data_IF_033211128722
#
_entry.id   IF_033211128722
#
_cell.length_a   1.000
_cell.length_b   1.000
_cell.length_c   1.000
_cell.angle_alpha   90.00
_cell.angle_beta   90.00
_cell.angle_gamma   90.00
#
_symmetry.space_group_name_H-M   'P 1'
#
loop_
_entity.id
_entity.type
_entity.pdbx_description
1 polymer ?
#
# COMPACT_ATOMS: atom_id res chain seq x y z
N UNK A 1 12.37 -5.58 -16.42
CA UNK A 1 10.91 -5.46 -15.09
C UNK A 1 11.63 -5.12 -13.90
N UNK A 2 12.78 -5.85 -13.16
CA UNK A 2 13.16 -5.56 -12.01
C UNK A 2 13.98 -4.21 -12.23
N UNK A 3 15.08 -3.91 -13.46
CA UNK A 3 15.43 -2.92 -13.83
C UNK A 3 14.28 -1.50 -13.36
N UNK A 4 13.46 -1.48 -14.02
CA UNK A 4 12.44 -0.09 -13.93
C UNK A 4 12.19 -0.27 -12.52
N UNK A 5 11.77 -0.37 -11.56
CA UNK A 5 11.32 -0.35 -10.21
C UNK A 5 12.89 0.00 -9.18
N UNK A 6 13.69 0.78 -10.20
CA UNK A 6 15.05 1.52 -10.08
C UNK A 6 15.70 0.88 -8.18
N UNK A 7 15.40 -0.16 -8.02
CA UNK A 7 15.60 -0.89 -6.59
C UNK A 7 16.76 -0.18 -5.93
N UNK A 8 16.81 -0.18 -4.83
CA UNK A 8 18.57 -0.09 -4.11
C UNK A 8 18.98 -1.69 -4.01
N UNK A 9 20.42 -1.88 -3.65
CA UNK A 9 21.21 -3.19 -3.35
C UNK A 9 20.45 -3.82 -2.33
N UNK A 10 20.67 -4.98 -2.62
CA UNK A 10 20.42 -6.19 -1.25
C UNK A 10 21.85 -6.06 -0.38
N UNK A 11 21.79 -7.22 0.06
CA UNK A 11 23.15 -7.05 1.36
C UNK A 11 24.46 -7.77 0.45
N UNK A 12 24.62 -8.45 -0.67
CA UNK A 12 25.99 -7.71 -1.75
C UNK A 12 26.33 -6.58 -2.45
N UNK A 13 25.83 -5.94 -2.14
CA UNK A 13 25.71 -3.83 -2.60
C UNK A 13 25.58 -4.22 -4.07
N UNK A 14 25.39 -4.80 -4.87
CA UNK A 14 25.19 -5.19 -6.51
C UNK A 14 24.21 -4.25 -6.58
N UNK A 15 24.42 -3.29 -7.47
CA UNK A 15 23.12 -2.11 -8.29
C UNK A 15 22.71 -2.66 -9.24
N UNK A 16 21.31 -2.36 -9.89
CA UNK A 16 20.84 -2.80 -10.65
C UNK A 16 21.34 -1.85 -12.34
N UNK A 17 21.61 -0.43 -11.85
CA UNK A 17 22.07 0.63 -12.89
C UNK A 17 23.21 0.11 -13.62
N UNK A 18 23.87 -0.59 -12.15
CA UNK A 18 25.78 -0.99 -12.89
C UNK A 18 26.15 -2.21 -13.44
N UNK A 19 24.91 -3.52 -13.53
CA UNK A 19 24.86 -4.51 -14.20
C UNK A 19 24.34 -3.98 -15.30
N UNK A 20 23.77 -2.84 -15.97
CA UNK A 20 23.20 -2.45 -17.05
C UNK A 20 23.99 -1.79 -17.84
N UNK A 21 24.87 -0.91 -17.10
CA UNK A 21 26.15 -0.25 -17.69
C UNK A 21 27.22 -0.41 -18.54
N UNK A 22 27.38 -2.04 -17.64
CA UNK A 22 28.47 -3.00 -18.24
C UNK A 22 27.70 -3.89 -19.27
N UNK A 23 28.38 -3.25 -20.69
CA UNK A 23 27.67 -4.21 -21.93
C UNK A 23 27.92 -6.10 -21.32
N UNK A 24 27.13 -6.87 -21.64
CA UNK A 24 26.90 -8.27 -21.71
C UNK A 24 26.84 -8.79 -19.83
N UNK A 25 27.00 -7.66 -19.21
CA UNK A 25 26.54 -8.37 -17.92
C UNK A 25 25.34 -8.61 -17.65
N UNK A 26 24.09 -8.12 -17.64
CA UNK A 26 22.64 -8.53 -17.75
C UNK A 26 22.27 -10.22 -18.80
N UNK A 27 23.22 -10.11 -20.02
CA UNK A 27 22.80 -11.71 -20.21
C UNK A 27 23.97 -12.58 -19.88
N UNK A 28 24.82 -12.30 -18.97
CA UNK A 28 25.38 -13.13 -17.81
C UNK A 28 25.01 -13.84 -16.79
N UNK A 29 24.37 -12.92 -16.00
CA UNK A 29 23.75 -12.73 -15.07
C UNK A 29 22.43 -13.94 -15.27
N UNK A 30 21.91 -13.78 -16.35
CA UNK A 30 20.41 -14.49 -16.61
C UNK A 30 20.82 -15.71 -17.34
N UNK A 31 22.06 -16.01 -18.01
CA UNK A 31 22.70 -17.16 -18.72
C UNK A 31 23.08 -18.05 -17.35
N UNK A 32 23.70 -17.45 -15.96
CA UNK A 32 24.27 -18.09 -15.20
C UNK A 32 23.28 -18.47 -14.07
N UNK A 33 21.96 -17.64 -13.78
CA UNK A 33 20.59 -18.00 -13.30
C UNK A 33 19.87 -19.26 -13.90
N UNK A 34 19.64 -18.96 -15.21
CA UNK A 34 19.26 -20.31 -16.03
C UNK A 34 20.11 -21.61 -15.75
N UNK A 35 21.04 -21.64 -16.25
CA UNK A 35 22.04 -23.21 -15.53
C UNK A 35 21.66 -23.44 -14.21
N UNK A 36 21.95 -22.58 -13.10
CA UNK A 36 22.20 -22.81 -11.58
C UNK A 36 20.81 -23.52 -11.52
N UNK A 37 19.53 -22.70 -11.77
CA UNK A 37 18.12 -23.34 -11.97
C UNK A 37 17.91 -24.74 -12.20
N UNK A 38 18.50 -24.73 -13.47
CA UNK A 38 18.07 -26.01 -14.31
C UNK A 38 19.04 -26.87 -13.47
N UNK A 39 20.33 -26.65 -12.97
CA UNK A 39 20.84 -27.69 -12.43
C UNK A 39 20.67 -27.88 -11.06
N UNK A 40 19.78 -26.94 -10.25
CA UNK A 40 19.01 -26.87 -8.97
C UNK A 40 20.32 -26.83 -7.82
N UNK A 41 20.97 -25.93 -8.57
CA UNK A 41 22.47 -25.66 -7.21
C UNK A 41 21.99 -24.25 -6.75
N UNK A 42 20.97 -23.17 -7.36
CA UNK A 42 20.79 -22.08 -7.02
C UNK A 42 20.34 -21.80 -5.46
N UNK A 43 21.15 -20.91 -4.38
CA UNK A 43 20.64 -20.68 -3.57
C UNK A 43 20.26 -18.98 -2.85
N UNK A 44 18.70 -18.96 -2.50
CA UNK A 44 18.52 -17.65 -1.99
C UNK A 44 19.67 -16.93 -1.58
N UNK A 45 19.81 -15.57 -1.60
CA UNK A 45 21.12 -15.10 -0.94
C UNK A 45 20.28 -14.22 0.58
N UNK A 46 20.71 -13.77 1.51
CA UNK A 46 20.51 -13.32 2.56
C UNK A 46 19.28 -11.67 2.77
N UNK A 47 18.22 -11.76 2.78
CA UNK A 47 17.65 -10.23 2.57
C UNK A 47 18.18 -9.28 3.34
N UNK A 48 18.30 -8.20 3.22
CA UNK A 48 18.84 -7.29 4.03
C UNK A 48 17.57 -6.40 4.77
N UNK A 49 17.55 -6.27 5.94
CA UNK A 49 16.35 -5.78 6.49
C UNK A 49 16.82 -4.17 6.83
N UNK A 50 15.70 -2.99 6.30
CA UNK A 50 15.72 -2.00 6.06
C UNK A 50 14.55 -1.19 7.24
N UNK A 51 14.74 -0.27 7.94
CA UNK A 51 13.74 0.56 8.64
C UNK A 51 13.24 1.44 8.12
N UNK A 52 11.77 1.67 7.36
CA UNK A 52 11.16 2.56 7.00
C UNK A 52 10.25 3.51 8.32
N UNK A 53 10.71 4.80 8.33
CA UNK A 53 9.29 5.14 9.65
C UNK A 53 8.38 4.90 9.22
N UNK A 54 6.96 4.66 9.91
CA UNK A 54 5.56 4.96 9.85
C UNK A 54 5.16 6.20 10.20
N UNK A 55 4.17 6.65 9.93
CA UNK A 55 3.76 7.89 10.38
C UNK A 55 3.51 8.08 12.00
N UNK A 56 3.20 6.99 12.37
CA UNK A 56 2.86 7.17 13.82
C UNK A 56 4.35 6.73 14.90
N UNK A 57 5.46 6.81 14.90
CA UNK A 57 7.04 6.60 15.46
C UNK A 57 7.64 5.08 15.14
N UNK A 58 6.42 4.57 15.33
CA UNK A 58 6.94 3.14 14.33
C UNK A 58 7.90 3.14 13.27
N UNK A 59 8.21 1.91 13.15
CA UNK A 59 9.42 1.40 12.20
C UNK A 59 8.40 0.19 11.17
N UNK A 60 8.59 0.36 10.17
CA UNK A 60 7.87 -0.81 9.41
C UNK A 60 9.66 -0.90 8.75
N UNK A 61 9.85 -2.51 9.41
CA UNK A 61 10.98 -3.09 8.69
C UNK A 61 10.45 -3.70 6.93
N UNK A 62 11.74 -3.50 5.78
CA UNK A 62 11.50 -4.09 4.69
C UNK A 62 12.85 -5.13 4.88
N UNK A 63 12.61 -5.82 3.99
CA UNK A 63 13.50 -7.06 3.93
C UNK A 63 14.14 -6.81 2.39
N UNK A 64 14.65 -6.05 1.82
CA UNK A 64 15.35 -6.36 0.18
C UNK A 64 16.27 -7.29 -0.24
N UNK A 65 15.89 -8.09 -1.55
CA UNK A 65 16.41 -9.35 -1.39
C UNK A 65 17.52 -8.66 -2.56
N UNK A 66 18.68 -9.46 -2.83
CA UNK A 66 19.74 -9.12 -3.86
C UNK A 66 19.09 -8.74 -5.19
N UNK A 67 19.80 -8.24 -6.46
CA UNK A 67 19.28 -7.89 -7.70
C UNK A 67 18.86 -9.66 -8.36
N UNK A 68 19.80 -10.55 -8.39
CA UNK A 68 19.82 -11.55 -8.89
C UNK A 68 18.54 -12.43 -8.04
N UNK A 69 18.45 -12.30 -7.05
CA UNK A 69 17.03 -13.09 -5.94
C UNK A 69 15.29 -12.30 -6.82
N UNK A 70 15.63 -11.26 -6.82
CA UNK A 70 14.32 -10.48 -7.64
C UNK A 70 14.38 -10.55 -8.68
N UNK A 71 15.18 -11.24 -9.61
CA UNK A 71 15.26 -11.51 -10.91
C UNK A 71 14.32 -12.95 -10.93
N UNK A 72 14.63 -14.07 -10.30
CA UNK A 72 14.40 -15.59 -10.09
C UNK A 72 12.73 -15.62 -9.85
N UNK A 73 12.49 -14.47 -8.39
CA UNK A 73 11.01 -14.19 -7.87
C UNK A 73 10.35 -13.97 -9.12
N UNK A 74 10.93 -12.16 -9.65
CA UNK A 74 10.08 -11.72 -10.53
C UNK A 74 9.60 -13.19 -11.69
N UNK A 75 10.53 -13.88 -12.35
CA UNK A 75 10.25 -14.91 -13.15
C UNK A 75 9.14 -15.48 -12.32
N UNK A 76 9.24 -16.32 -11.33
CA UNK A 76 8.58 -17.25 -10.63
C UNK A 76 6.99 -16.48 -10.59
N UNK A 77 6.93 -14.89 -10.14
CA UNK A 77 5.15 -13.88 -10.64
C UNK A 77 4.70 -14.02 -11.49
N UNK A 78 5.77 -14.30 -12.72
CA UNK A 78 5.27 -13.81 -13.87
C UNK A 78 4.32 -15.07 -14.54
N UNK A 79 5.14 -16.37 -14.18
CA UNK A 79 4.23 -17.64 -14.40
C UNK A 79 2.69 -18.10 -13.04
N UNK A 80 3.50 -17.52 -11.96
CA UNK A 80 2.31 -17.94 -10.87
C UNK A 80 1.24 -17.02 -10.88
N UNK A 81 1.51 -15.83 -11.18
CA UNK A 81 0.54 -14.52 -10.62
C UNK A 81 -0.72 -15.07 -12.29
N UNK A 82 -0.86 -15.56 -13.18
CA UNK A 82 -2.25 -15.77 -14.04
C UNK A 82 -2.57 -17.04 -13.26
N UNK A 83 -2.19 -18.19 -13.37
CA UNK A 83 -2.29 -18.98 -12.62
C UNK A 83 -3.31 -19.14 -11.27
N UNK A 84 -3.24 -18.21 -10.24
CA UNK A 84 -3.85 -17.73 -8.98
C UNK A 84 -4.40 -16.78 -9.60
N UNK A 85 -4.71 -15.72 -10.32
CA UNK A 85 -5.36 -14.67 -10.79
C UNK A 85 -6.86 -15.36 -11.51
N UNK A 86 -6.77 -16.24 -11.66
CA UNK A 86 -7.64 -17.04 -12.49
C UNK A 86 -8.36 -17.42 -11.32
N UNK A 87 -8.08 -18.02 -10.37
CA UNK A 87 -9.29 -18.66 -8.90
C UNK A 87 -9.32 -17.26 -7.97
N UNK A 88 -9.16 -16.40 -8.23
CA UNK A 88 -8.88 -15.18 -7.32
C UNK A 88 -10.53 -14.38 -7.44
N UNK A 89 -11.15 -14.54 -6.13
CA UNK A 89 -12.72 -13.84 -6.06
C UNK A 89 -12.41 -11.89 -6.03
N UNK A 90 -13.66 -11.89 -6.66
CA UNK A 90 -13.41 -10.34 -7.11
C UNK A 90 -13.26 -9.48 -5.94
N UNK A 91 -14.05 -10.23 -5.00
CA UNK A 91 -14.00 -8.99 -4.07
C UNK A 91 -11.99 -8.49 -3.31
N UNK A 92 -11.47 -9.28 -3.72
CA UNK A 92 -9.81 -8.86 -3.73
C UNK A 92 -9.65 -7.92 -4.98
N UNK A 93 -8.75 -6.60 -4.37
CA UNK A 93 -8.52 -5.67 -5.34
C UNK A 93 -6.76 -5.58 -4.63
N UNK A 94 -6.01 -6.18 -3.56
CA UNK A 94 -4.28 -5.36 -3.47
C UNK A 94 -3.78 -6.34 -4.40
N UNK A 95 -3.12 -5.76 -5.20
CA UNK A 95 -1.35 -6.41 -5.70
C UNK A 95 -2.23 -7.46 -6.74
N UNK A 96 -2.91 -7.20 -7.20
CA UNK A 96 -3.48 -7.64 -8.43
C UNK A 96 -3.33 -7.19 -9.96
N UNK A 97 -3.35 -7.56 -11.52
CA UNK A 97 -3.28 -6.71 -12.49
C UNK A 97 -5.00 -6.63 -12.51
N UNK A 98 -4.71 -5.21 -13.08
CA UNK A 98 -6.11 -4.87 -13.70
C UNK A 98 -7.21 -4.50 -12.97
N UNK A 99 -6.79 -4.47 -11.59
CA UNK A 99 -7.52 -4.18 -10.12
C UNK A 99 -6.75 -3.07 -9.32
N UNK A 100 -7.74 -1.91 -8.96
CA UNK A 100 -7.29 -0.85 -8.02
C UNK A 100 -7.97 -0.24 -7.13
N UNK A 101 -7.33 0.26 -6.39
CA UNK A 101 -7.93 1.00 -5.00
C UNK A 101 -9.36 1.94 -5.18
N UNK A 102 -9.32 2.67 -6.31
CA UNK A 102 -10.32 3.17 -6.65
C UNK A 102 -11.84 2.33 -6.73
N UNK A 103 -11.49 0.94 -7.29
CA UNK A 103 -12.52 0.16 -7.58
C UNK A 103 -12.87 -0.46 -6.30
N UNK A 104 -12.26 -0.74 -5.22
CA UNK A 104 -12.27 -1.00 -3.98
C UNK A 104 -13.21 -0.15 -3.33
N UNK A 105 -12.42 1.16 -3.75
CA UNK A 105 -13.73 2.14 -2.66
C UNK A 105 -15.05 2.43 -3.67
N UNK A 106 -14.83 1.67 -4.96
CA UNK A 106 -16.35 2.43 -5.83
C UNK A 106 -17.41 1.47 -5.15
N UNK A 107 -16.46 -0.55 -5.11
CA UNK A 107 -17.66 -1.53 -4.39
C UNK A 107 -18.28 -1.03 -2.74
N UNK A 108 -16.68 -0.36 -1.87
CA UNK A 108 -17.76 -0.43 -0.69
C UNK A 108 -18.94 1.14 -0.60
N UNK A 109 -18.49 2.37 -1.78
CA UNK A 109 -19.74 3.10 -1.90
C UNK A 109 -21.12 2.60 -2.19
N UNK A 110 -20.72 1.61 -3.38
CA UNK A 110 -22.09 0.80 -3.85
C UNK A 110 -22.89 0.17 -2.67
N UNK A 111 -21.88 -0.40 -1.97
CA UNK A 111 -22.53 -1.47 -1.07
C UNK A 111 -23.34 -0.76 0.39
N UNK A 112 -22.41 0.66 0.52
CA UNK A 112 -23.21 1.51 0.94
C UNK A 112 -24.62 1.94 0.89
N UNK A 113 -24.68 2.70 -0.63
CA UNK A 113 -25.40 3.04 -1.50
C UNK A 113 -26.70 1.92 -1.36
N UNK A 114 -26.70 0.49 -1.54
CA UNK A 114 -27.15 -0.69 -1.71
C UNK A 114 -27.79 -0.72 -0.10
N UNK A 115 -27.32 -0.07 1.18
CA UNK A 115 -27.87 -0.29 2.22
C UNK A 115 -27.34 -1.18 3.73
N UNK A 116 -26.11 -1.61 2.91
CA UNK A 116 -25.10 -2.59 3.92
C UNK A 116 -24.31 -1.50 4.93
N UNK A 117 -24.65 -0.68 5.83
CA UNK A 117 -24.34 0.36 6.58
C UNK A 117 -23.60 0.03 7.92
N UNK A 118 -23.75 -1.34 8.12
CA UNK A 118 -22.72 -2.05 9.28
C UNK A 118 -21.99 -2.10 8.90
N UNK A 119 -20.19 -2.24 9.47
CA UNK A 119 -19.09 -2.26 8.56
C UNK A 119 -18.40 -2.69 9.78
N UNK A 120 -17.71 -3.77 9.81
CA UNK A 120 -16.65 -4.59 10.42
C UNK A 120 -15.56 -4.31 9.74
N UNK A 121 -13.94 -3.26 10.01
CA UNK A 121 -13.13 -2.58 9.41
C UNK A 121 -12.04 -3.46 10.37
N UNK A 122 -11.60 -4.05 9.35
CA UNK A 122 -10.47 -5.44 9.78
C UNK A 122 -9.27 -4.97 9.46
N UNK A 123 -8.48 -4.46 10.47
CA UNK A 123 -6.66 -4.82 10.23
C UNK A 123 -6.36 -5.80 11.25
N UNK A 124 -4.99 -5.78 10.31
CA UNK A 124 -4.10 -7.40 10.76
C UNK A 124 -2.68 -6.71 11.70
N UNK A 125 -2.41 -7.18 12.76
CA UNK A 125 -1.04 -7.04 12.75
C UNK A 125 -0.47 -7.11 12.21
N UNK A 126 0.51 -6.37 11.60
CA UNK A 126 2.04 -7.09 11.33
C UNK A 126 1.85 -8.12 10.23
N UNK A 127 0.34 -8.08 9.28
CA UNK A 127 0.81 -9.20 8.47
C UNK A 127 1.32 -9.85 8.08
N UNK A 128 2.28 -9.47 6.97
CA UNK A 128 3.30 -9.58 6.22
C UNK A 128 4.36 -10.53 7.15
N UNK A 129 4.60 -10.22 8.54
CA UNK A 129 5.61 -10.78 9.41
C UNK A 129 5.02 -12.02 9.84
N UNK A 130 3.63 -12.11 10.54
CA UNK A 130 2.64 -13.16 10.68
C UNK A 130 2.45 -14.06 10.49
N UNK A 131 2.69 -14.39 8.57
CA UNK A 131 2.62 -15.24 7.89
C UNK A 131 2.84 -17.06 7.81
N UNK A 132 2.59 -17.73 8.66
CA UNK A 132 2.91 -18.85 8.84
C UNK A 132 3.23 -19.46 7.49
N UNK A 133 4.61 -20.08 7.29
CA UNK A 133 5.32 -21.03 6.21
C UNK A 133 4.66 -21.66 5.75
N UNK A 134 4.37 -23.17 6.52
CA UNK A 134 3.92 -24.16 6.28
C UNK A 134 2.52 -23.79 5.62
N UNK A 135 1.65 -23.09 6.01
CA UNK A 135 0.11 -22.64 5.56
C UNK A 135 0.13 -21.88 4.28
N UNK A 136 1.32 -20.93 4.35
CA UNK A 136 1.14 -20.38 3.18
C UNK A 136 1.91 -21.65 1.63
N UNK A 137 2.76 -22.30 2.19
CA UNK A 137 3.01 -23.44 1.21
C UNK A 137 2.10 -24.07 0.54
N UNK A 138 1.30 -24.99 1.73
CA UNK A 138 0.22 -25.74 1.62
C UNK A 138 -0.96 -24.86 0.54
N UNK A 139 -0.88 -23.37 0.79
CA UNK A 139 -2.16 -22.61 0.67
C UNK A 139 -1.19 -22.49 -1.21
N UNK A 140 -0.15 -22.52 -1.42
CA UNK A 140 0.46 -22.43 -2.73
C UNK A 140 0.53 -24.16 -3.81
N UNK A 141 0.75 -24.71 -2.57
CA UNK A 141 0.55 -26.48 -2.98
C UNK A 141 -0.96 -27.20 -3.72
N UNK A 142 -1.91 -26.52 -2.92
CA UNK A 142 -3.48 -26.60 -3.54
C UNK A 142 -3.50 -26.28 -5.45
N UNK A 143 -2.61 -25.33 -5.87
CA UNK A 143 -3.14 -25.52 -7.31
C UNK A 143 -1.31 -25.96 -8.24
N UNK A 144 -0.21 -25.29 -7.34
CA UNK A 144 1.01 -26.12 -8.26
C UNK A 144 1.56 -27.11 -7.00
N UNK A 145 1.79 -28.00 -8.20
CA UNK A 145 2.30 -29.23 -7.74
C UNK A 145 3.76 -29.48 -7.89
N UNK A 146 4.30 -28.60 -8.93
CA UNK A 146 5.92 -28.94 -8.88
C UNK A 146 7.03 -28.20 -7.82
N UNK A 147 7.32 -29.56 -7.06
CA UNK A 147 8.59 -29.35 -6.45
C UNK A 147 9.13 -28.44 -6.12
N UNK A 148 10.04 -28.48 -7.75
CA UNK A 148 11.40 -27.71 -7.71
C UNK A 148 10.38 -26.01 -7.30
N UNK A 149 9.73 -25.61 -7.83
CA UNK A 149 8.96 -24.64 -7.78
C UNK A 149 8.80 -24.17 -5.98
N UNK A 150 7.76 -25.10 -5.45
CA UNK A 150 7.58 -25.12 -4.34
C UNK A 150 8.79 -25.12 -3.45
N UNK A 151 9.75 -25.90 -3.47
CA UNK A 151 11.23 -25.70 -2.89
C UNK A 151 11.54 -24.04 -3.07
N UNK A 152 11.89 -23.50 -4.36
CA UNK A 152 11.92 -21.98 -4.57
C UNK A 152 11.64 -21.02 -3.26
N UNK A 153 10.17 -21.26 -3.15
CA UNK A 153 9.35 -20.36 -2.51
C UNK A 153 9.46 -20.66 -0.79
N UNK A 154 9.59 -21.92 -0.32
CA UNK A 154 10.40 -22.52 0.79
C UNK A 154 11.65 -21.75 1.14
N UNK A 155 12.61 -22.03 -0.02
CA UNK A 155 13.74 -21.25 -0.03
C UNK A 155 14.11 -19.54 0.38
N UNK A 156 12.91 -18.91 -0.07
CA UNK A 156 13.08 -17.06 -0.05
C UNK A 156 12.48 -17.24 1.71
N UNK A 157 11.03 -17.70 1.39
CA UNK A 157 10.50 -17.42 2.91
C UNK A 157 11.87 -17.67 4.22
N UNK A 158 12.70 -18.53 4.11
CA UNK A 158 13.56 -18.98 4.79
C UNK A 158 14.69 -18.31 4.79
N UNK A 159 14.80 -17.75 3.76
CA UNK A 159 16.06 -17.07 3.94
C UNK A 159 16.62 -16.00 5.22
N UNK A 160 17.62 -16.32 5.49
CA UNK A 160 18.59 -15.44 6.28
C UNK A 160 18.43 -13.68 6.61
N UNK A 161 17.55 -12.96 7.33
CA UNK A 161 17.51 -11.87 7.17
C UNK A 161 19.08 -11.23 8.03
N UNK A 162 19.71 -10.28 7.27
CA UNK A 162 20.53 -9.50 7.73
C UNK A 162 20.43 -7.60 8.17
N UNK A 163 20.67 -7.36 9.21
CA UNK A 163 20.59 -5.96 9.78
C UNK A 163 21.74 -5.53 9.52
N UNK A 164 22.11 -4.41 8.99
CA UNK A 164 23.29 -3.22 9.59
C UNK A 164 22.95 -2.33 10.65
N UNK A 165 24.07 -2.61 11.38
CA UNK A 165 24.25 -1.74 12.41
C UNK A 165 24.93 -0.38 12.29
N UNK A 166 24.11 0.86 13.16
CA UNK A 166 25.16 1.94 13.29
C UNK A 166 25.93 1.87 13.57
N UNK A 167 27.14 2.09 12.49
CA UNK A 167 28.48 1.69 12.96
C UNK A 167 29.73 0.57 12.04
N UNK A 168 28.62 0.30 11.14
CA UNK A 168 29.34 -0.09 10.27
C UNK A 168 29.70 -1.59 9.93
N UNK A 169 29.03 -2.68 10.98
CA UNK A 169 28.80 -4.01 11.25
C UNK A 169 27.56 -4.89 10.21
N UNK A 170 27.73 -5.99 9.86
CA UNK A 170 26.75 -6.68 9.38
C UNK A 170 26.24 -7.67 10.91
N UNK A 171 25.13 -7.65 11.02
CA UNK A 171 24.53 -8.57 12.08
C UNK A 171 23.56 -10.00 11.47
N UNK A 172 23.88 -10.98 11.22
CA UNK A 172 22.93 -12.13 11.07
C UNK A 172 21.60 -12.32 12.15
N UNK A 173 21.02 -11.85 11.82
CA UNK A 173 19.82 -12.21 12.57
C UNK A 173 19.06 -13.70 11.76
N UNK A 174 18.63 -14.80 12.84
CA UNK A 174 18.44 -16.00 12.17
C UNK A 174 17.58 -16.42 11.45
N UNK A 175 16.87 -17.36 10.67
CA UNK A 175 16.08 -17.63 9.78
C UNK A 175 14.92 -17.29 10.55
N UNK A 176 13.73 -17.06 9.66
CA UNK A 176 12.66 -16.25 10.31
C UNK A 176 11.97 -17.92 9.94
N UNK A 177 10.85 -18.33 11.04
CA UNK A 177 9.94 -19.40 11.31
C UNK A 177 8.28 -19.00 10.48
N UNK A 178 8.46 -17.59 10.57
CA UNK A 178 6.73 -17.01 10.62
C UNK A 178 7.69 -15.41 9.14
N UNK A 179 6.52 -15.32 8.27
CA UNK A 179 6.33 -13.97 7.42
C UNK A 179 7.36 -14.18 6.70
N UNK A 180 6.94 -13.10 5.33
CA UNK A 180 7.20 -13.18 4.08
C UNK A 180 8.02 -11.72 3.99
N UNK A 181 8.97 -11.44 3.47
CA UNK A 181 10.22 -10.22 3.78
C UNK A 181 9.46 -9.49 2.78
N UNK A 182 9.14 -8.82 3.78
CA UNK A 182 8.17 -7.25 2.75
C UNK A 182 9.11 -6.45 1.63
N UNK A 183 9.07 -6.82 0.50
CA UNK A 183 10.09 -6.14 -0.08
C UNK A 183 10.64 -7.33 -1.09
N UNK A 184 10.34 -8.36 -0.75
CA UNK A 184 10.09 -9.54 -2.07
C UNK A 184 9.36 -9.40 -2.98
N UNK A 185 10.10 -10.03 -4.35
CA UNK A 185 9.17 -9.40 -5.43
C UNK A 185 7.74 -10.49 -5.27
N UNK A 186 7.95 -11.65 -4.95
CA UNK A 186 6.77 -12.56 -5.00
C UNK A 186 6.54 -12.16 -3.31
N UNK A 187 6.67 -11.66 -2.51
CA UNK A 187 5.72 -11.25 -1.07
C UNK A 187 4.32 -11.04 -1.35
N UNK A 188 3.97 -9.93 -1.92
CA UNK A 188 2.81 -9.47 -2.66
C UNK A 188 1.80 -10.66 -3.14
N UNK A 189 2.14 -11.62 -4.27
CA UNK A 189 1.43 -12.69 -4.35
C UNK A 189 1.24 -13.56 -3.17
N UNK A 190 2.07 -13.95 -2.86
CA UNK A 190 2.35 -15.13 -1.89
C UNK A 190 1.23 -14.43 -0.45
N UNK A 191 0.72 -13.15 -0.33
CA UNK A 191 0.15 -12.77 1.00
C UNK A 191 -1.40 -13.17 0.31
N UNK A 192 -1.79 -12.59 -0.76
CA UNK A 192 -2.63 -12.68 -1.70
C UNK A 192 -3.10 -13.89 -1.83
N UNK A 193 -2.65 -15.38 -2.17
CA UNK A 193 -2.94 -16.70 -1.98
C UNK A 193 -2.87 -16.88 -0.91
N UNK A 194 -2.40 -16.75 -0.03
CA UNK A 194 -2.70 -16.92 1.55
C UNK A 194 -4.28 -16.27 2.00
N UNK A 195 -4.64 -15.33 1.64
CA UNK A 195 -5.44 -14.56 2.47
C UNK A 195 -6.83 -14.85 1.43
N UNK A 196 -6.74 -15.30 -0.03
CA UNK A 196 -7.73 -16.21 -0.57
C UNK A 196 -8.39 -16.95 0.03
N UNK A 197 -7.81 -18.21 0.69
CA UNK A 197 -8.81 -18.71 1.19
C UNK A 197 -9.47 -18.49 2.52
N UNK A 198 -9.31 -17.19 3.13
CA UNK A 198 -10.51 -16.35 3.73
C UNK A 198 -11.87 -15.89 2.55
N UNK A 199 -11.10 -15.22 1.63
CA UNK A 199 -12.20 -14.94 0.54
C UNK A 199 -12.94 -16.41 0.16
N UNK A 200 -12.38 -17.18 -0.12
CA UNK A 200 -12.88 -18.65 -0.60
C UNK A 200 -13.97 -19.27 0.62
N UNK A 201 -13.90 -19.07 1.90
CA UNK A 201 -14.44 -19.74 3.25
C UNK A 201 -15.86 -18.29 3.35
N UNK A 202 -15.33 -17.29 2.78
CA UNK A 202 -16.58 -15.90 3.50
C UNK A 202 -17.49 -16.35 2.06
N UNK A 203 -17.04 -16.84 1.31
CA UNK A 203 -18.06 -16.89 0.22
C UNK A 203 -18.87 -18.38 0.01
N UNK A 204 -18.29 -19.23 0.74
CA UNK A 204 -18.78 -20.56 0.56
C UNK A 204 -19.98 -21.17 1.34
N UNK A 205 -21.03 -22.15 1.11
CA UNK A 205 -22.16 -22.60 1.15
C UNK A 205 -22.63 -21.76 3.31
N UNK A 206 -21.74 -22.18 3.75
CA UNK A 206 -21.88 -21.84 4.91
C UNK A 206 -21.33 -20.25 5.67
N UNK A 207 -21.03 -20.05 4.32
CA UNK A 207 -19.96 -18.59 4.51
C UNK A 207 -21.04 -17.09 4.92
N UNK A 208 -20.56 -16.24 4.93
CA UNK A 208 -21.26 -15.02 5.60
C UNK A 208 -21.80 -14.25 4.39
N UNK A 209 -21.16 -14.45 3.33
CA UNK A 209 -21.83 -14.24 1.83
C UNK A 209 -23.35 -14.86 2.08
N UNK A 210 -23.53 -15.79 2.34
CA UNK A 210 -24.20 -16.37 1.93
C UNK A 210 -25.63 -16.52 2.97
N UNK A 211 -25.30 -16.82 4.32
CA UNK A 211 -26.09 -16.50 5.39
C UNK A 211 -26.69 -15.37 5.86
N UNK A 212 -25.72 -14.01 5.61
CA UNK A 212 -25.92 -12.94 5.63
C UNK A 212 -26.23 -11.86 4.76
N UNK A 213 -25.89 -12.61 3.59
CA UNK A 213 -25.69 -11.49 2.52
C UNK A 213 -24.36 -11.08 2.50
N UNK A 214 -23.63 -10.48 3.14
CA UNK A 214 -22.45 -10.18 4.08
C UNK A 214 -21.28 -9.53 2.57
N UNK A 215 -21.21 -8.81 2.24
CA UNK A 215 -20.47 -8.19 1.81
C UNK A 215 -18.80 -7.88 1.79
N UNK A 216 -17.75 -8.49 1.09
CA UNK A 216 -16.51 -8.17 1.85
C UNK A 216 -16.04 -7.48 0.33
N UNK A 217 -14.75 -6.21 0.63
CA UNK A 217 -13.74 -6.04 0.29
C UNK A 217 -12.55 -5.56 0.20
N UNK A 218 -11.46 -6.00 0.44
CA UNK A 218 -10.51 -6.47 0.60
C UNK A 218 -9.13 -5.89 -0.71
N UNK A 219 -8.49 -5.29 0.28
CA UNK A 219 -7.34 -4.08 -0.45
C UNK A 219 -6.09 -4.88 0.34
N UNK A 220 -5.36 -6.41 -0.37
CA UNK A 220 -4.41 -6.78 0.22
C UNK A 220 -4.50 -6.89 1.67
N UNK A 221 -4.24 -6.88 2.83
CA UNK A 221 -3.95 -7.34 4.22
C UNK A 221 -5.36 -5.82 5.03
N UNK A 222 -5.65 -4.64 4.46
CA UNK A 222 -6.59 -3.99 4.49
C UNK A 222 -7.99 -4.61 4.08
N UNK A 223 -9.22 -4.81 4.71
CA UNK A 223 -10.52 -5.54 4.18
C UNK A 223 -11.24 -4.97 5.14
N UNK A 224 -12.92 -5.21 4.67
CA UNK A 224 -13.57 -4.28 5.22
C UNK A 224 -15.04 -5.52 4.88
N UNK A 225 -16.18 -6.16 6.09
CA UNK A 225 -16.72 -6.79 5.63
C UNK A 225 -18.11 -6.26 6.46
N UNK A 226 -19.12 -5.76 5.35
CA UNK A 226 -20.25 -4.87 5.23
C UNK A 226 -21.54 -6.05 5.93
N UNK A 227 -22.23 -5.83 6.30
CA UNK A 227 -23.65 -6.23 6.50
C UNK A 227 -25.07 -5.43 6.98
N UNK A 228 -26.16 -6.23 6.57
CA UNK A 228 -27.24 -5.10 6.92
C UNK A 228 -27.58 -5.48 8.28
N UNK A 229 -27.56 -6.47 8.75
CA UNK A 229 -28.05 -7.19 10.14
C UNK A 229 -26.89 -8.42 10.57
N UNK A 230 -27.20 -9.25 11.67
CA UNK A 230 -26.39 -10.59 12.11
C UNK A 230 -24.14 -9.72 12.16
N UNK A 231 -24.51 -8.28 12.46
CA UNK A 231 -22.99 -8.32 12.85
C UNK A 231 -21.78 -8.37 13.79
N UNK A 232 -22.63 -9.37 14.86
CA UNK A 232 -22.08 -9.81 16.12
C UNK A 232 -21.75 -11.49 15.65
N UNK A 233 -21.88 -12.12 14.79
CA UNK A 233 -21.99 -13.40 14.17
C UNK A 233 -21.30 -13.01 12.88
N UNK A 234 -21.23 -12.26 12.74
CA UNK A 234 -19.81 -11.72 10.92
C UNK A 234 -18.81 -11.49 11.90
N UNK A 235 -18.22 -10.82 12.65
CA UNK A 235 -17.76 -10.33 13.77
C UNK A 235 -17.13 -11.69 14.28
N UNK A 236 -17.68 -12.47 14.82
CA UNK A 236 -17.30 -14.00 15.63
C UNK A 236 -16.73 -14.38 14.47
N UNK A 237 -17.32 -15.08 13.47
CA UNK A 237 -16.97 -15.62 12.26
C UNK A 237 -15.69 -15.55 12.06
N UNK A 238 -15.21 -13.57 11.40
CA UNK A 238 -14.13 -13.21 10.81
C UNK A 238 -12.59 -13.75 12.10
N UNK A 239 -13.07 -13.34 13.13
CA UNK A 239 -12.33 -13.51 14.54
C UNK A 239 -11.97 -15.17 14.38
N UNK A 240 -12.66 -16.22 14.70
CA UNK A 240 -12.21 -17.41 14.70
C UNK A 240 -11.57 -17.60 13.16
N UNK A 241 -11.66 -17.29 12.13
CA UNK A 241 -10.88 -17.94 10.91
C UNK A 241 -10.20 -17.00 10.54
N UNK A 242 -10.00 -16.03 11.19
CA UNK A 242 -8.25 -15.43 11.10
C UNK A 242 -7.41 -15.68 11.86
N UNK A 243 -7.57 -15.65 13.58
CA UNK A 243 -7.24 -15.87 14.77
C UNK A 243 -6.87 -17.95 14.52
N UNK A 244 -7.70 -18.63 14.76
CA UNK A 244 -7.90 -20.06 15.09
C UNK A 244 -7.22 -20.78 13.74
N UNK A 245 -7.95 -20.49 12.84
CA UNK A 245 -7.65 -21.17 11.60
C UNK A 245 -6.52 -20.97 10.58
N UNK A 246 -6.19 -19.16 10.50
CA UNK A 246 -5.48 -18.78 10.00
C UNK A 246 -3.98 -18.44 10.46
N UNK A 247 -4.48 -18.49 12.12
CA UNK A 247 -2.94 -18.02 12.60
C UNK A 247 -2.49 -16.50 12.59
N UNK A 248 -3.76 -16.05 12.08
CA UNK A 248 -3.10 -14.11 12.07
C UNK A 248 -3.62 -13.66 13.31
N UNK A 249 -3.07 -12.35 13.70
CA UNK A 249 -3.57 -12.07 14.40
C UNK A 249 -4.23 -10.07 14.19
N UNK A 250 -5.58 -10.28 14.62
CA UNK A 250 -5.95 -9.10 14.42
C UNK A 250 -5.66 -8.06 15.51
N UNK A 251 -5.56 -7.03 15.12
CA UNK A 251 -5.07 -5.51 15.46
C UNK A 251 -6.54 -4.83 16.82
N UNK A 252 -6.88 -5.13 17.70
CA UNK A 252 -7.50 -5.50 18.48
C UNK A 252 -7.88 -3.22 18.90
N UNK A 253 -6.82 -2.90 18.51
CA UNK A 253 -7.15 -1.04 18.23
C UNK A 253 -7.62 -0.38 17.36
N UNK A 254 -7.77 -1.17 16.19
CA UNK A 254 -7.60 -0.62 14.98
C UNK A 254 -9.05 -1.65 14.64
N UNK A 255 -9.33 -2.96 14.60
CA UNK A 255 -10.31 -3.29 14.23
C UNK A 255 -11.54 -2.76 14.91
N UNK A 256 -12.67 -2.16 14.73
CA UNK A 256 -14.12 -2.07 14.71
C UNK A 256 -15.04 -2.37 13.98
N UNK A 257 -16.34 -2.37 14.63
CA UNK A 257 -17.73 -2.71 14.09
C UNK A 257 -18.21 -1.00 13.66
N UNK A 258 -18.17 -0.82 12.95
CA UNK A 258 -18.82 0.82 12.69
C UNK A 258 -20.39 0.72 11.96
N UNK A 259 -21.49 1.26 12.75
CA UNK A 259 -22.87 1.60 11.83
C UNK A 259 -22.62 2.66 11.39
N UNK A 260 -22.25 3.14 9.74
CA UNK A 260 -22.54 4.66 9.35
C UNK A 260 -23.72 5.52 9.79
N UNK A 261 -24.91 4.82 9.83
CA UNK A 261 -26.23 5.38 10.43
C UNK A 261 -25.82 6.41 10.78
N UNK A 262 -25.23 6.18 11.95
CA UNK A 262 -25.03 6.51 13.27
C UNK A 262 -24.13 7.87 13.26
N UNK A 263 -24.85 9.48 13.96
CA UNK A 263 -24.69 10.85 14.10
C UNK A 263 -22.87 10.48 14.33
N UNK A 264 -22.16 10.97 13.27
CA UNK A 264 -20.51 10.88 13.42
C UNK A 264 -19.62 10.04 13.17
N UNK A 265 -20.43 8.55 12.76
CA UNK A 265 -19.87 7.48 12.50
C UNK A 265 -18.81 7.73 11.28
N UNK A 266 -17.67 7.45 10.77
CA UNK A 266 -17.32 7.12 9.60
C UNK A 266 -16.03 6.05 9.21
N UNK A 267 -15.59 5.86 8.20
CA UNK A 267 -14.81 4.09 7.89
C UNK A 267 -13.91 5.31 7.13
N UNK A 268 -12.52 5.15 7.80
CA UNK A 268 -11.28 5.53 6.83
C UNK A 268 -10.75 4.08 6.05
N UNK A 269 -10.95 4.47 4.86
CA UNK A 269 -10.54 2.87 4.18
C UNK A 269 -9.59 3.32 2.61
N UNK A 270 -8.27 3.08 2.51
CA UNK A 270 -7.34 3.31 1.38
C UNK A 270 -7.06 5.16 1.30
N UNK A 271 -6.71 5.58 2.52
CA UNK A 271 -6.60 7.15 2.51
C UNK A 271 -8.16 7.52 2.29
N UNK A 272 -9.64 7.31 1.78
CA UNK A 272 -10.59 8.20 2.40
C UNK A 272 -11.41 7.78 3.63
N UNK A 273 -11.82 8.52 3.78
CA UNK A 273 -12.98 8.71 4.56
C UNK A 273 -14.63 8.60 4.04
N UNK A 274 -15.84 7.71 4.54
CA UNK A 274 -17.01 7.92 4.12
C UNK A 274 -17.59 8.00 5.06
N UNK A 275 -18.50 8.89 5.24
CA UNK A 275 -19.49 9.04 6.30
C UNK A 275 -20.61 9.87 5.89
N UNK A 276 -21.88 9.48 6.15
CA UNK A 276 -23.10 10.26 6.02
C UNK A 276 -23.45 11.70 6.92
N UNK A 277 -23.76 12.76 6.21
CA UNK A 277 -23.87 14.34 6.26
C UNK A 277 -25.04 14.25 6.41
N UNK A 278 -25.74 15.45 7.37
CA UNK A 278 -26.98 15.93 7.10
C UNK A 278 -26.47 16.70 5.91
N UNK A 279 -27.57 16.87 5.38
CA UNK A 279 -28.21 17.97 4.21
C UNK A 279 -27.85 19.63 4.74
N UNK A 280 -27.28 20.63 3.47
CA UNK A 280 -27.18 21.48 3.94
C UNK A 280 -28.18 22.67 4.41
N UNK A 281 -28.90 22.11 3.64
CA UNK A 281 -30.54 22.93 3.84
C UNK A 281 -31.63 22.57 4.93
N UNK A 282 -31.25 21.49 5.43
CA UNK A 282 -31.44 21.01 7.14
C UNK A 282 -32.80 19.63 6.78
N UNK A 283 -32.78 19.72 5.27
CA UNK A 283 -33.55 18.35 5.19
C UNK A 283 -33.45 16.75 6.05
N UNK A 284 -34.36 15.91 5.86
CA UNK A 284 -33.77 14.67 7.11
C UNK A 284 -32.97 14.14 6.21
N UNK A 285 -32.43 13.79 4.82
CA UNK A 285 -31.68 12.93 4.14
C UNK A 285 -30.36 13.12 4.40
N UNK A 286 -29.71 12.30 4.70
CA UNK A 286 -28.37 11.76 5.20
C UNK A 286 -27.98 11.61 3.25
N UNK A 287 -26.66 12.11 3.33
CA UNK A 287 -25.97 12.01 2.24
C UNK A 287 -24.95 11.45 2.31
N UNK A 288 -24.26 10.16 1.64
CA UNK A 288 -23.01 9.37 1.58
C UNK A 288 -21.91 10.87 1.26
N UNK A 289 -20.78 11.05 2.20
CA UNK A 289 -19.81 11.83 1.58
C UNK A 289 -18.53 10.95 1.96
N UNK A 290 -17.95 11.17 0.24
CA UNK A 290 -16.58 10.31 0.37
C UNK A 290 -15.66 11.78 -0.19
N UNK A 291 -14.46 11.74 0.80
CA UNK A 291 -13.50 12.58 1.23
C UNK A 291 -12.07 12.44 1.23
N UNK A 292 -10.95 12.44 1.08
CA UNK A 292 -9.66 12.13 1.69
C UNK A 292 -9.57 12.44 2.81
N UNK A 293 -9.08 11.41 3.70
CA UNK A 293 -9.09 11.42 5.07
C UNK A 293 -8.06 12.29 5.83
N UNK A 294 -8.31 12.69 7.04
CA UNK A 294 -7.99 13.61 7.54
C UNK A 294 -6.48 13.22 7.85
N UNK A 295 -5.82 12.18 7.86
CA UNK A 295 -4.56 11.85 7.60
C UNK A 295 -3.90 11.53 6.92
N UNK A 296 -4.67 11.40 5.71
CA UNK A 296 -4.20 11.81 4.20
C UNK A 296 -4.00 13.56 3.99
N UNK A 297 -5.18 14.05 4.01
CA UNK A 297 -4.65 15.61 4.31
C UNK A 297 -3.65 16.09 5.23
N UNK A 298 -3.29 15.35 6.16
CA UNK A 298 -1.95 15.81 7.30
C UNK A 298 -0.52 15.58 6.58
N UNK A 299 -0.50 14.45 6.28
CA UNK A 299 0.26 13.79 5.34
C UNK A 299 0.53 15.23 4.21
N UNK A 300 0.18 14.85 3.31
CA UNK A 300 0.39 15.65 1.91
C UNK A 300 0.30 17.43 2.65
N UNK A 301 0.44 17.74 3.29
CA UNK A 301 0.04 18.95 4.26
C UNK A 301 2.36 19.12 4.45
N UNK A 302 2.58 17.84 5.26
CA UNK A 302 3.68 17.88 5.52
C UNK A 302 4.79 17.49 3.98
N UNK A 303 4.32 16.28 3.01
CA UNK A 303 4.68 16.71 2.18
C UNK A 303 5.22 18.42 1.57
N UNK A 304 4.03 18.79 1.51
CA UNK A 304 4.41 20.12 0.89
C UNK A 304 4.88 20.63 1.88
N UNK A 305 4.82 20.88 3.21
CA UNK A 305 6.24 21.58 4.19
C UNK A 305 7.36 21.01 4.00
N UNK A 306 8.19 19.85 3.09
CA UNK A 306 9.49 19.21 3.27
C UNK A 306 9.54 20.12 1.90
N UNK A 307 9.21 19.90 0.76
CA UNK A 307 9.47 20.50 -0.68
C UNK A 307 9.30 22.59 -0.60
N UNK A 308 9.13 23.13 0.36
CA UNK A 308 8.82 24.64 0.45
C UNK A 308 9.61 25.11 1.73
N UNK A 309 10.65 23.86 2.19
CA UNK A 309 11.27 23.57 3.68
C UNK A 309 12.79 24.71 3.20
N UNK A 310 12.91 25.39 4.79
CA UNK A 310 14.32 26.47 4.40
C UNK A 310 15.12 25.60 3.70
N UNK A 311 16.01 24.61 4.33
CA UNK A 311 16.81 23.73 3.28
C UNK A 311 16.47 24.24 1.53
N UNK A 312 15.92 24.28 0.79
CA UNK A 312 15.59 24.37 -0.44
C UNK A 312 15.17 26.11 -1.04
N UNK A 313 15.88 26.66 -0.20
CA UNK A 313 16.04 28.36 -0.37
C UNK A 313 16.64 28.74 -1.57
N UNK A 314 18.01 28.05 -1.39
CA UNK A 314 18.78 28.50 -3.54
C UNK A 314 17.73 27.59 -4.34
N UNK A 315 16.89 26.96 -4.33
CA UNK A 315 16.26 26.43 -5.23
C UNK A 315 15.57 26.93 -6.11
N UNK A 316 15.38 27.23 -7.75
CA UNK A 316 15.21 28.16 -8.46
C UNK A 316 13.71 27.76 -8.23
N UNK A 317 12.78 28.70 -8.84
CA UNK A 317 11.42 28.92 -8.28
C UNK A 317 10.53 28.16 -9.25
N UNK A 318 11.02 28.32 -10.18
CA UNK A 318 10.15 27.45 -11.79
C UNK A 318 10.41 25.64 -11.28
N UNK A 319 11.75 25.60 -11.11
CA UNK A 319 11.94 24.10 -10.70
C UNK A 319 11.24 23.49 -9.61
N UNK A 320 11.25 24.32 -8.70
CA UNK A 320 10.33 24.12 -7.39
C UNK A 320 9.01 24.31 -8.05
N UNK A 321 8.35 25.03 -8.47
CA UNK A 321 6.99 25.16 -8.86
C UNK A 321 6.69 23.61 -9.56
N UNK A 322 7.64 23.71 -10.64
CA UNK A 322 7.23 22.38 -11.59
C UNK A 322 7.12 21.20 -10.85
N UNK A 323 7.97 20.86 -9.77
CA UNK A 323 7.89 19.55 -8.66
C UNK A 323 6.46 19.74 -7.75
N UNK A 324 6.39 20.97 -7.64
CA UNK A 324 5.15 20.92 -6.84
C UNK A 324 3.58 20.58 -7.46
N UNK A 325 3.99 21.35 -9.05
CA UNK A 325 2.53 20.89 -9.90
C UNK A 325 2.80 19.32 -10.24
N UNK A 326 3.92 18.62 -10.20
CA UNK A 326 4.34 17.31 -10.28
C UNK A 326 3.66 16.39 -9.21
N UNK A 327 3.74 16.96 -7.95
CA UNK A 327 3.21 16.25 -6.72
C UNK A 327 1.85 16.43 -6.83
N UNK A 328 1.01 17.38 -6.52
CA UNK A 328 0.07 17.99 -6.64
C UNK A 328 -1.13 17.17 -8.03
N UNK A 329 -0.59 17.18 -8.93
CA UNK A 329 -1.09 16.49 -10.30
C UNK A 329 -1.47 14.83 -9.57
N UNK A 330 0.25 14.59 -9.52
CA UNK A 330 -0.50 13.02 -8.88
C UNK A 330 -1.21 12.84 -7.33
N UNK A 331 -1.34 13.54 -6.84
CA UNK A 331 -2.05 13.82 -4.97
C UNK A 331 -3.72 13.95 -6.02
N UNK A 332 -3.76 14.67 -6.62
CA UNK A 332 -5.58 14.76 -7.32
C UNK A 332 -5.66 13.75 -8.08
N UNK A 333 -4.90 13.07 -9.03
CA UNK A 333 -5.27 12.00 -9.49
C UNK A 333 -6.05 11.08 -8.37
N UNK A 334 -5.24 10.47 -7.57
CA UNK A 334 -5.83 9.44 -6.71
C UNK A 334 -6.82 10.27 -5.63
N UNK A 335 -6.71 11.31 -5.59
CA UNK A 335 -7.52 11.97 -4.67
C UNK A 335 -9.09 12.60 -5.30
N UNK A 336 -9.38 12.07 -6.29
CA UNK A 336 -10.20 12.59 -7.34
C UNK A 336 -11.97 11.91 -6.95
N UNK A 337 -11.71 10.92 -6.46
CA UNK A 337 -12.80 9.90 -6.38
C UNK A 337 -13.93 10.69 -4.68
N UNK A 338 -15.20 10.64 -5.31
CA UNK A 338 -16.03 11.52 -4.67
C UNK A 338 -16.46 12.69 -4.40
N UNK A 339 -16.07 13.74 -3.30
CA UNK A 339 -16.38 15.17 -3.48
C UNK A 339 -15.04 16.17 -2.81
N UNK A 340 -14.12 15.69 -3.36
CA UNK A 340 -12.59 16.49 -3.00
C UNK A 340 -12.65 18.04 -2.99
N UNK A 341 -13.49 18.62 -3.41
CA UNK A 341 -13.38 20.38 -3.30
C UNK A 341 -13.09 20.62 -2.85
N UNK A 342 -13.77 20.36 -1.19
CA UNK A 342 -13.11 20.71 0.04
C UNK A 342 -11.78 20.72 0.59
N UNK A 343 -11.45 18.94 0.14
CA UNK A 343 -9.88 19.20 0.61
C UNK A 343 -9.28 20.17 -0.86
N UNK A 344 -8.94 19.91 -1.60
CA UNK A 344 -8.94 20.41 -2.85
C UNK A 344 -7.92 22.07 -2.26
N UNK A 345 -9.20 22.81 -1.53
CA UNK A 345 -9.16 24.05 -1.76
C UNK A 345 -8.11 24.30 -0.30
N UNK A 346 -8.50 23.74 0.51
CA UNK A 346 -7.68 23.27 2.00
C UNK A 346 -6.18 23.44 1.26
N UNK A 347 -5.58 22.57 0.65
CA UNK A 347 -4.34 22.36 0.06
C UNK A 347 -4.13 22.97 -0.80
N UNK A 348 -4.73 23.87 -1.39
CA UNK A 348 -4.63 25.16 -2.31
C UNK A 348 -4.30 26.09 -1.19
N UNK A 349 -4.83 26.39 -0.44
CA UNK A 349 -4.75 27.39 0.33
C UNK A 349 -3.61 26.95 1.23
N UNK A 350 -3.06 26.07 1.85
CA UNK A 350 -1.68 25.92 2.15
C UNK A 350 -0.24 26.23 1.62
N UNK A 351 -0.61 25.57 0.14
CA UNK A 351 0.45 25.61 -0.98
C UNK A 351 0.44 27.41 -1.06
N UNK A 352 -0.32 28.18 -1.28
CA UNK A 352 -0.89 29.61 -1.45
C UNK A 352 0.47 29.63 -0.32
N UNK A 353 -0.14 29.80 0.85
CA UNK A 353 0.62 30.08 2.01
C UNK A 353 2.36 29.68 2.24
N UNK A 354 2.66 28.26 1.75
CA UNK A 354 4.19 28.05 2.28
C UNK A 354 4.44 28.68 0.98
N UNK A 355 4.31 28.64 -0.26
CA UNK A 355 5.10 29.40 -1.29
C UNK A 355 5.08 30.95 -1.09
N UNK A 356 4.47 31.77 -0.34
CA UNK A 356 4.50 33.07 0.06
C UNK A 356 5.66 33.24 1.05
N UNK A 357 5.62 32.59 1.99
CA UNK A 357 6.62 32.05 3.15
C UNK A 357 7.88 31.26 2.56
N UNK A 358 8.01 30.97 1.76
CA UNK A 358 8.93 30.87 0.95
C UNK A 358 10.04 31.55 0.27
N UNK A 359 8.94 32.84 -0.40
CA UNK A 359 9.55 33.47 -1.13
C UNK A 359 9.49 34.93 -0.43
N UNK A 360 9.21 34.83 1.08
CA UNK A 360 9.65 35.72 1.54
C UNK A 360 10.97 35.41 2.30
N UNK A 361 11.62 34.62 2.48
CA UNK A 361 12.35 33.79 3.19
C UNK A 361 13.94 34.03 2.35
N UNK A 362 13.65 34.20 0.99
CA UNK A 362 14.63 34.52 -0.17
C UNK A 362 15.52 35.88 -0.07
N UNK A 363 15.19 36.39 -0.01
CA UNK A 363 15.82 37.90 0.44
C UNK A 363 15.59 38.71 1.27
N UNK A 364 16.62 39.81 1.78
CA UNK A 364 16.27 40.35 2.74
C UNK A 364 15.32 41.51 2.92
N UNK A 365 15.01 41.71 1.56
CA UNK A 365 13.43 42.54 1.59
C UNK A 365 12.24 41.41 1.62
N UNK A 366 11.31 41.91 2.66
CA UNK A 366 9.79 40.86 2.20
C UNK A 366 9.58 40.81 0.73
N UNK A 367 9.26 39.75 0.55
CA UNK A 367 8.56 39.56 -0.61
C UNK A 367 7.36 39.94 -0.55
N UNK A 368 6.46 41.16 -1.43
CA UNK A 368 5.50 41.58 -1.84
C UNK A 368 4.76 41.09 -3.08
N UNK A 369 3.56 40.56 -3.62
CA UNK A 369 2.98 40.79 -4.71
C UNK A 369 3.00 41.82 -5.71
N UNK A 370 3.12 42.30 -7.00
CA UNK A 370 3.16 43.10 -8.00
C UNK A 370 1.67 44.29 -7.46
N UNK A 371 1.81 44.97 -7.34
CA UNK A 371 0.97 46.49 -7.65
C UNK A 371 -0.28 45.48 -8.49
N UNK A 372 -1.60 45.57 -7.84
CA UNK A 372 -2.86 45.37 -8.52
C UNK A 372 -2.95 43.52 -8.83
N UNK A 373 -2.11 42.98 -8.20
CA UNK A 373 -1.92 41.36 -8.66
C UNK A 373 -2.15 40.82 -6.69
N UNK A 374 -3.28 39.54 -6.91
CA UNK A 374 -3.31 39.37 -6.18
C UNK A 374 -2.10 37.81 -6.28
N UNK A 375 -1.56 37.73 -4.58
CA UNK A 375 -0.65 36.86 -4.26
C UNK A 375 -1.02 34.90 -5.16
N UNK A 376 -2.17 35.11 -5.18
CA UNK A 376 -3.05 33.65 -6.04
C UNK A 376 -2.66 33.68 -7.60
N UNK A 377 -3.04 35.07 -8.22
CA UNK A 377 -2.41 35.37 -9.72
C UNK A 377 -1.25 35.17 -9.81
N UNK A 378 -0.44 35.67 -8.61
CA UNK A 378 1.48 36.03 -8.77
C UNK A 378 1.66 34.37 -9.15
N UNK A 379 1.55 33.73 -7.98
CA UNK A 379 1.74 32.33 -8.01
C UNK A 379 0.86 31.31 -9.19
N UNK A 380 0.26 32.19 -9.75
CA UNK A 380 -0.48 31.07 -11.38
C UNK A 380 0.49 31.66 -12.08
N UNK A 381 1.27 33.41 -12.28
CA UNK A 381 1.49 33.53 -13.30
C UNK A 381 3.04 32.89 -13.75
N UNK A 382 4.27 32.23 -11.73
CA UNK A 382 5.21 31.14 -11.80
C UNK A 382 4.69 30.67 -12.35
N UNK A 383 3.61 29.75 -12.89
CA UNK A 383 3.34 28.66 -13.08
C UNK A 383 3.02 28.03 -11.83
N UNK A 384 2.10 28.13 -10.61
CA UNK A 384 1.43 27.28 -10.16
C UNK A 384 0.37 26.78 -10.59
N UNK A 385 -0.26 25.66 -10.41
CA UNK A 385 -1.10 25.35 -10.86
C UNK A 385 -1.69 24.39 -9.39
N UNK A 386 -3.30 25.32 -9.41
CA UNK A 386 -3.64 24.40 -7.90
C UNK A 386 -4.81 23.24 -8.24
N UNK A 387 -5.23 22.58 -7.63
CA UNK A 387 -5.71 21.98 -7.79
C UNK A 387 -7.39 22.13 -7.90
#
# INVERSE_FOLDING_TARGET
MVAANKGTPGVDGVNIEGILETPGEAEKLIATLQSELKSKTYQAQAVLRVYIPKGNGKQRPLGIPTVRDRVVQMAAVLILEPIFEADFLDCSYGYRPGKSAHQALAAIRGNLEAGYTTVYDADLRGYFDSIPHDKSLKAVEMRVSDRSVLHLIRMWLKSPVVERKPGGGKTRSGRPDKGTPQGGVISPLLANIYLHWFDKVFHFASGPAKWANARLVRFADDFVAMVRQQEKELASFIETKLENWMGLELNRDKTRLVNLTETGASLDFLGYTFRYEPDLWGKPKKYLNVTPSQKALKREREVLRQMTGTQKSCQPIPEMVEEINRHLRGWANYFSFGYPRKAYREVNWYVTQRMYQHLRRRSQRPFQPPEGVSLYQHLQQLGLAYL
#
